data_IF_261522586122
#
_entry.id   IF_261522586122
#
_cell.length_a   1.000
_cell.length_b   1.000
_cell.length_c   1.000
_cell.angle_alpha   90.00
_cell.angle_beta   90.00
_cell.angle_gamma   90.00
#
_symmetry.space_group_name_H-M   'P 1'
#
loop_
_entity.id
_entity.type
_entity.pdbx_description
1 polymer ?
#
# COMPACT_ATOMS: atom_id res chain seq x y z
N UNK A 1 -57.93 54.07 0.19
CA UNK A 1 -57.47 54.93 1.14
C UNK A 1 -58.34 54.86 3.08
N UNK A 2 -57.69 54.38 3.91
CA UNK A 2 -56.89 54.73 4.88
C UNK A 2 -56.52 53.19 4.86
N UNK A 3 -55.61 52.01 4.60
CA UNK A 3 -54.34 51.78 5.49
C UNK A 3 -54.17 52.14 7.03
N UNK A 4 -54.47 50.77 7.59
CA UNK A 4 -53.87 50.55 9.36
C UNK A 4 -52.97 49.97 9.32
N UNK A 5 -51.79 50.37 9.42
CA UNK A 5 -50.39 49.83 9.81
C UNK A 5 -50.26 48.88 10.78
N UNK A 6 -49.98 47.59 10.40
CA UNK A 6 -49.39 47.03 11.53
C UNK A 6 -48.28 46.62 11.93
N UNK A 7 -48.37 47.48 12.68
CA UNK A 7 -47.02 47.47 13.54
C UNK A 7 -46.28 46.13 13.91
N UNK A 8 -45.70 45.74 13.25
CA UNK A 8 -45.04 44.08 13.54
C UNK A 8 -43.98 44.49 14.71
N UNK A 9 -44.26 43.98 15.89
CA UNK A 9 -43.29 43.94 16.96
C UNK A 9 -42.43 43.26 16.82
N UNK A 10 -40.99 43.40 16.47
CA UNK A 10 -40.24 42.64 16.03
C UNK A 10 -39.89 41.43 17.05
N UNK A 11 -39.94 40.40 17.07
CA UNK A 11 -40.06 38.65 18.13
C UNK A 11 -38.39 38.85 18.71
N UNK A 12 -38.39 39.27 20.01
CA UNK A 12 -37.30 39.12 20.50
C UNK A 12 -36.44 37.15 20.45
N UNK A 13 -35.30 37.68 19.37
CA UNK A 13 -34.61 36.34 20.15
C UNK A 13 -33.59 36.83 20.93
N UNK A 14 -34.05 35.40 21.36
CA UNK A 14 -33.63 34.89 23.34
C UNK A 14 -31.85 35.16 22.77
N UNK A 15 -31.06 35.17 24.03
CA UNK A 15 -29.70 34.99 23.98
C UNK A 15 -29.30 33.37 22.86
N UNK A 16 -28.79 33.67 21.99
CA UNK A 16 -27.99 32.51 21.37
C UNK A 16 -27.51 31.25 22.30
N UNK A 17 -28.06 29.70 22.01
CA UNK A 17 -27.22 29.04 22.63
C UNK A 17 -25.99 28.87 23.15
N UNK A 18 -25.60 28.22 24.09
CA UNK A 18 -24.25 28.50 25.06
C UNK A 18 -23.49 27.41 23.93
N UNK A 19 -22.10 28.05 23.66
CA UNK A 19 -21.28 27.18 22.52
C UNK A 19 -21.64 25.87 23.04
N UNK A 20 -21.05 24.69 21.86
CA UNK A 20 -21.00 23.59 22.32
C UNK A 20 -19.80 23.12 23.39
N UNK A 21 -19.78 22.28 24.40
CA UNK A 21 -18.84 22.11 25.36
C UNK A 21 -17.49 21.74 24.55
N UNK A 22 -17.45 21.17 23.30
CA UNK A 22 -16.49 20.60 22.28
C UNK A 22 -15.66 22.17 21.46
N UNK A 23 -16.37 22.68 21.38
CA UNK A 23 -15.81 24.27 20.82
C UNK A 23 -14.65 24.50 21.45
N UNK A 24 -14.65 23.87 22.74
CA UNK A 24 -14.03 25.07 23.99
C UNK A 24 -12.77 23.96 23.75
N UNK A 25 -12.13 22.45 23.23
CA UNK A 25 -11.00 21.71 23.57
C UNK A 25 -9.91 22.46 23.17
N UNK A 26 -8.97 21.90 24.21
CA UNK A 26 -7.63 22.68 23.44
C UNK A 26 -7.40 21.58 21.87
N UNK A 27 -6.77 22.57 21.03
CA UNK A 27 -6.54 22.07 19.78
C UNK A 27 -5.85 20.63 19.92
N UNK A 28 -4.87 20.04 20.65
CA UNK A 28 -3.97 19.26 20.98
C UNK A 28 -5.38 18.19 20.90
N UNK A 29 -6.09 18.17 22.23
CA UNK A 29 -6.78 16.47 22.30
C UNK A 29 -7.66 16.91 21.14
N UNK A 30 -8.47 18.08 20.09
CA UNK A 30 -9.27 17.99 19.37
C UNK A 30 -8.66 16.96 18.22
N UNK A 31 -7.13 17.42 18.03
CA UNK A 31 -6.02 16.50 17.05
C UNK A 31 -6.54 15.52 17.19
N UNK A 32 -6.08 14.91 18.46
CA UNK A 32 -6.18 12.87 18.99
C UNK A 32 -7.56 12.64 18.88
N UNK A 33 -8.66 13.29 18.79
CA UNK A 33 -9.86 12.89 18.55
C UNK A 33 -10.04 12.58 17.29
N UNK A 34 -9.51 13.78 16.43
CA UNK A 34 -10.08 14.07 14.95
C UNK A 34 -9.14 12.85 14.06
N UNK A 35 -7.83 12.62 14.51
CA UNK A 35 -6.71 11.35 14.13
C UNK A 35 -7.42 10.10 14.18
N UNK A 36 -8.51 9.72 15.22
CA UNK A 36 -8.99 8.15 14.73
C UNK A 36 -10.06 8.31 14.06
N UNK A 37 -10.70 9.49 13.43
CA UNK A 37 -11.02 9.06 11.76
C UNK A 37 -10.37 9.02 10.82
N UNK A 38 -10.76 8.43 9.92
CA UNK A 38 -10.01 8.22 8.58
C UNK A 38 -10.02 9.74 7.70
N UNK A 39 -8.88 9.18 6.73
CA UNK A 39 -8.66 10.73 5.73
C UNK A 39 -9.91 11.01 5.52
N UNK A 40 -10.90 10.23 4.67
CA UNK A 40 -11.83 10.54 4.04
C UNK A 40 -12.93 11.36 5.03
N UNK A 41 -13.40 10.76 6.45
CA UNK A 41 -14.53 11.26 7.20
C UNK A 41 -13.89 12.59 8.07
N UNK A 42 -12.46 12.94 7.64
CA UNK A 42 -11.97 14.13 8.10
C UNK A 42 -12.44 15.47 7.29
N UNK A 43 -12.30 14.98 5.65
CA UNK A 43 -12.00 15.54 4.92
C UNK A 43 -13.73 16.08 4.40
N UNK A 44 -14.25 15.06 4.29
CA UNK A 44 -15.81 15.37 4.05
C UNK A 44 -16.95 15.64 4.79
N UNK A 45 -16.74 15.51 6.64
CA UNK A 45 -17.36 16.25 7.29
C UNK A 45 -16.86 16.69 8.80
N UNK A 46 -15.37 16.15 9.14
CA UNK A 46 -14.61 16.74 10.33
C UNK A 46 -14.67 18.58 10.31
N UNK A 47 -14.08 18.71 9.15
CA UNK A 47 -13.53 19.96 9.01
C UNK A 47 -15.19 20.43 8.63
N UNK A 48 -16.26 20.24 8.33
CA UNK A 48 -17.33 21.26 8.28
C UNK A 48 -17.96 21.20 9.80
N UNK A 49 -17.64 20.94 10.75
CA UNK A 49 -18.41 21.05 11.96
C UNK A 49 -18.36 22.38 12.81
N UNK A 50 -17.13 22.93 12.95
CA UNK A 50 -17.11 24.11 13.49
C UNK A 50 -15.62 24.80 13.21
N UNK A 51 -15.50 26.15 13.34
CA UNK A 51 -14.44 26.47 13.06
C UNK A 51 -13.10 26.01 13.71
N UNK A 52 -13.06 25.60 15.00
CA UNK A 52 -11.98 25.06 15.85
C UNK A 52 -11.27 23.95 14.88
N UNK A 53 -12.29 23.09 14.79
CA UNK A 53 -12.15 21.68 13.67
C UNK A 53 -11.98 21.97 12.57
N UNK A 54 -12.40 22.97 12.00
CA UNK A 54 -11.71 23.20 10.31
C UNK A 54 -10.15 23.98 10.33
N UNK A 55 -9.94 24.48 11.26
CA UNK A 55 -8.95 25.05 11.75
C UNK A 55 -7.62 23.61 11.80
N UNK A 56 -7.83 22.82 13.06
CA UNK A 56 -6.85 21.67 12.94
C UNK A 56 -6.91 20.66 12.19
N UNK A 57 -8.02 20.93 11.45
CA UNK A 57 -7.98 19.85 9.76
C UNK A 57 -7.10 20.56 9.10
N UNK A 58 -7.05 21.82 9.23
CA UNK A 58 -5.30 22.25 8.39
C UNK A 58 -4.51 22.31 8.52
N UNK A 59 -4.04 21.89 9.67
CA UNK A 59 -2.20 21.15 10.48
C UNK A 59 -2.07 20.69 9.94
N UNK A 60 -0.78 20.55 9.20
CA UNK A 60 0.16 19.54 8.86
C UNK A 60 0.27 18.39 9.39
N UNK A 61 0.05 18.52 10.87
CA UNK A 61 0.56 17.28 11.56
C UNK A 61 -0.83 16.55 11.72
N UNK A 62 -1.64 17.14 11.01
CA UNK A 62 -3.18 16.13 10.86
C UNK A 62 -2.61 15.10 9.66
N UNK A 63 -2.43 15.28 8.81
CA UNK A 63 -1.96 14.70 7.40
C UNK A 63 -0.63 14.17 7.20
N UNK A 64 -0.02 13.57 8.58
CA UNK A 64 1.06 12.80 8.48
C UNK A 64 0.90 11.02 7.83
N UNK A 65 -0.09 11.10 8.38
CA UNK A 65 -0.73 9.71 8.23
C UNK A 65 -1.51 9.86 7.47
N UNK A 66 -1.76 9.35 6.09
CA UNK A 66 -2.73 8.96 5.35
C UNK A 66 -3.12 7.82 5.02
N UNK A 67 -4.77 7.09 5.50
CA UNK A 67 -5.10 5.94 5.00
C UNK A 67 -5.99 5.91 3.90
N UNK A 68 -6.44 5.67 2.56
CA UNK A 68 -7.07 5.41 1.61
C UNK A 68 -7.19 4.32 1.58
N UNK A 69 -7.47 3.19 2.95
CA UNK A 69 -8.04 1.52 2.40
C UNK A 69 -9.97 2.03 2.35
N UNK A 70 -10.09 1.39 0.92
CA UNK A 70 -11.44 1.02 0.82
C UNK A 70 -12.70 1.73 1.16
N UNK A 71 -13.58 1.80 -0.26
CA UNK A 71 -14.83 1.99 -0.29
C UNK A 71 -15.34 1.20 -1.56
N UNK A 72 -16.42 0.66 -1.59
CA UNK A 72 -17.20 -0.75 -2.94
C UNK A 72 -16.37 -0.08 -4.74
N UNK A 73 -15.95 -1.31 -5.08
CA UNK A 73 -15.81 -1.15 -6.44
C UNK A 73 -16.64 -0.01 -7.41
N UNK A 74 -16.23 1.47 -7.72
CA UNK A 74 -17.61 2.32 -8.32
C UNK A 74 -16.56 3.07 -9.23
N UNK A 75 -15.94 2.68 -10.60
CA UNK A 75 -15.11 3.56 -10.80
C UNK A 75 -15.14 5.40 -11.00
N UNK A 76 -16.17 5.73 -10.53
CA UNK A 76 -16.44 7.29 -10.15
C UNK A 76 -16.09 7.16 -8.20
N UNK A 77 -15.77 6.40 -8.13
CA UNK A 77 -15.04 6.53 -7.00
C UNK A 77 -13.77 6.74 -6.65
N UNK A 78 -13.04 6.17 -7.70
CA UNK A 78 -11.42 6.23 -7.85
C UNK A 78 -10.82 7.42 -7.85
N UNK A 79 -11.68 8.79 -9.29
CA UNK A 79 -11.46 9.63 -9.64
C UNK A 79 -11.27 10.55 -7.70
N UNK A 80 -12.59 10.34 -7.32
CA UNK A 80 -12.87 11.01 -6.04
C UNK A 80 -12.27 10.25 -4.90
N UNK A 81 -11.34 9.37 -4.95
CA UNK A 81 -10.07 9.32 -4.19
C UNK A 81 -9.17 9.44 -4.30
N UNK A 82 -8.81 10.09 -5.89
CA UNK A 82 -7.54 10.24 -6.30
C UNK A 82 -7.49 11.85 -5.73
N UNK A 83 -8.43 12.66 -6.04
CA UNK A 83 -8.58 13.94 -5.49
C UNK A 83 -8.66 14.26 -3.61
N UNK A 84 -9.23 13.49 -2.76
CA UNK A 84 -8.73 13.32 -1.64
C UNK A 84 -7.54 13.01 -1.52
N UNK A 85 -7.01 12.08 -2.14
CA UNK A 85 -5.59 11.86 -1.69
C UNK A 85 -4.90 12.99 -1.91
N UNK A 86 -4.94 13.34 -3.11
CA UNK A 86 -4.09 14.70 -3.61
C UNK A 86 -3.91 16.24 -2.89
N UNK A 87 -4.96 16.31 -2.22
CA UNK A 87 -5.62 17.25 -1.26
C UNK A 87 -4.85 17.00 0.42
N UNK A 88 -4.71 15.78 0.75
CA UNK A 88 -4.57 14.97 1.78
C UNK A 88 -2.69 15.79 1.86
N UNK A 89 -2.38 14.63 0.83
CA UNK A 89 -0.86 15.30 0.57
C UNK A 89 -0.65 16.31 0.67
N UNK A 90 -1.54 17.31 -0.18
CA UNK A 90 -1.12 18.75 -0.33
C UNK A 90 -1.20 19.61 1.25
N UNK A 91 -2.12 19.02 1.84
CA UNK A 91 -2.51 19.73 3.36
C UNK A 91 -0.94 18.70 4.22
N UNK A 92 -0.59 18.16 4.15
CA UNK A 92 0.78 17.81 4.75
C UNK A 92 2.19 18.50 4.70
N UNK A 93 2.44 19.54 3.42
CA UNK A 93 3.28 20.09 3.25
C UNK A 93 4.49 19.55 3.58
N UNK A 94 4.80 18.77 3.09
CA UNK A 94 5.92 17.98 2.76
C UNK A 94 6.27 16.99 4.62
N UNK A 95 5.34 16.79 5.19
CA UNK A 95 5.51 15.91 6.61
C UNK A 95 4.53 14.97 6.32
N UNK A 96 4.61 14.21 4.86
CA UNK A 96 3.91 12.76 4.97
C UNK A 96 4.83 11.68 5.33
N UNK A 97 4.09 10.91 6.52
CA UNK A 97 4.90 10.24 7.36
C UNK A 97 4.82 8.74 6.49
N UNK A 98 3.90 8.59 6.16
CA UNK A 98 3.11 7.21 5.95
C UNK A 98 1.62 7.49 5.25
N UNK A 99 1.17 6.67 4.06
CA UNK A 99 0.38 6.59 3.33
C UNK A 99 0.26 5.02 2.53
N UNK A 100 -0.96 5.07 2.76
CA UNK A 100 -1.30 3.51 2.30
C UNK A 100 -2.60 4.08 0.96
N UNK A 101 -2.75 3.68 0.13
CA UNK A 101 -3.59 3.59 -1.48
C UNK A 101 -4.06 2.26 -1.90
N UNK A 102 -5.36 2.71 -2.27
CA UNK A 102 -6.05 0.87 -2.07
C UNK A 102 -6.97 1.03 -3.23
N UNK A 103 -6.79 0.04 -4.73
CA UNK A 103 -7.50 0.20 -5.55
C UNK A 103 -7.56 1.55 -6.66
N UNK A 104 -7.17 2.48 -6.22
CA UNK A 104 -6.86 3.75 -7.63
C UNK A 104 -5.75 4.61 -7.44
N UNK A 105 -4.55 3.31 -7.17
CA UNK A 105 -3.15 4.24 -7.07
C UNK A 105 -2.83 3.98 -8.88
N UNK A 106 -1.96 4.71 -9.41
CA UNK A 106 -1.58 5.18 -11.01
C UNK A 106 -0.26 5.88 -10.91
N UNK A 107 0.53 5.33 -11.58
CA UNK A 107 1.62 6.49 -12.21
C UNK A 107 1.83 7.86 -11.73
N UNK A 108 0.93 8.37 -12.07
CA UNK A 108 0.43 9.70 -12.13
C UNK A 108 0.59 10.45 -10.84
N UNK A 109 -0.40 9.83 -9.61
CA UNK A 109 -0.52 9.88 -8.53
C UNK A 109 0.88 9.37 -7.68
N UNK A 110 1.30 8.54 -8.29
CA UNK A 110 2.43 8.27 -7.75
C UNK A 110 3.66 9.01 -7.49
N UNK A 111 3.88 9.68 -8.82
CA UNK A 111 4.67 10.71 -9.16
C UNK A 111 4.56 12.24 -8.47
N UNK A 112 2.94 12.50 -8.00
CA UNK A 112 2.52 13.74 -7.46
C UNK A 112 3.24 13.64 -6.07
N UNK A 113 2.86 12.50 -4.88
CA UNK A 113 3.03 12.02 -3.90
C UNK A 113 4.65 12.09 -3.37
N UNK A 114 5.48 11.35 -4.97
CA UNK A 114 7.27 11.36 -4.88
C UNK A 114 7.67 13.23 -4.66
N UNK A 115 6.84 13.88 -5.61
CA UNK A 115 7.15 15.17 -6.13
C UNK A 115 7.04 16.03 -4.54
N UNK A 116 6.26 15.99 -3.44
CA UNK A 116 5.95 16.29 -2.13
C UNK A 116 6.48 15.63 -1.06
N UNK A 117 6.88 14.57 -1.03
CA UNK A 117 6.85 13.69 0.58
C UNK A 117 8.28 13.08 0.54
N UNK A 118 8.63 14.12 0.28
CA UNK A 118 10.64 13.56 0.65
C UNK A 118 10.91 12.89 1.67
N UNK A 119 10.27 12.95 3.12
CA UNK A 119 10.29 12.56 4.35
C UNK A 119 9.56 11.21 4.33
N UNK A 120 8.68 10.67 3.35
CA UNK A 120 8.19 9.67 3.17
C UNK A 120 8.45 8.61 3.88
N UNK A 121 8.44 7.59 5.32
CA UNK A 121 8.63 6.29 5.46
C UNK A 121 7.89 5.23 5.56
N UNK A 122 6.79 4.84 5.24
CA UNK A 122 5.62 3.86 4.90
C UNK A 122 5.12 4.21 3.89
N UNK A 123 5.60 3.50 2.77
CA UNK A 123 4.48 3.38 1.35
C UNK A 123 3.45 1.98 1.05
N UNK A 124 2.52 1.79 1.17
CA UNK A 124 1.39 1.00 1.08
C UNK A 124 0.58 0.92 -0.34
N UNK A 125 0.59 -0.01 -1.17
CA UNK A 125 -0.01 0.12 -2.33
C UNK A 125 -0.69 -1.20 -2.20
N UNK A 126 -2.24 -0.85 -2.65
CA UNK A 126 -2.90 -1.88 -2.88
C UNK A 126 -3.70 -2.69 -4.06
N UNK A 127 -4.15 -3.65 -4.71
CA UNK A 127 -4.79 -3.55 -5.74
C UNK A 127 -4.96 -2.40 -6.87
N UNK A 128 -3.49 -2.22 -7.04
CA UNK A 128 -3.22 -1.09 -7.95
C UNK A 128 -2.71 -1.62 -9.74
N UNK A 129 -2.83 -3.07 -9.38
CA UNK A 129 -2.82 -3.98 -10.38
C UNK A 129 -1.26 -3.63 -11.60
N UNK A 130 -1.52 -3.65 -12.63
CA UNK A 130 -0.37 -2.74 -13.85
C UNK A 130 -0.21 -1.49 -14.07
N UNK A 131 -1.19 -0.40 -13.14
CA UNK A 131 -1.26 1.40 -13.59
C UNK A 131 0.30 1.14 -13.01
N UNK A 132 0.80 0.62 -12.61
CA UNK A 132 2.15 1.27 -11.99
C UNK A 132 3.47 0.90 -12.55
N UNK A 133 3.85 0.21 -13.03
CA UNK A 133 4.75 -0.71 -14.09
C UNK A 133 5.38 0.59 -14.34
N UNK A 134 6.94 0.63 -13.79
CA UNK A 134 7.97 1.56 -14.12
C UNK A 134 7.81 3.03 -13.68
N UNK A 135 6.70 3.42 -12.86
CA UNK A 135 6.30 4.57 -12.26
C UNK A 135 7.13 4.13 -10.51
N UNK A 136 6.94 3.20 -10.29
CA UNK A 136 7.13 3.18 -8.81
C UNK A 136 8.82 3.54 -8.98
N UNK A 137 9.82 2.90 -9.81
CA UNK A 137 10.50 3.37 -10.20
C UNK A 137 11.69 5.01 -10.16
N UNK A 138 10.70 5.65 -11.06
CA UNK A 138 10.47 7.02 -10.95
C UNK A 138 10.49 7.65 -9.60
N UNK A 139 9.07 7.21 -8.78
CA UNK A 139 8.94 7.83 -7.94
C UNK A 139 9.85 7.43 -6.30
N UNK A 140 10.49 6.49 -6.23
CA UNK A 140 11.29 5.58 -5.58
C UNK A 140 12.49 6.73 -5.25
N UNK A 141 13.12 7.43 -6.28
CA UNK A 141 14.37 8.79 -6.41
C UNK A 141 14.08 9.23 -5.26
N UNK A 142 12.62 10.25 -5.05
CA UNK A 142 12.41 10.71 -4.30
C UNK A 142 12.06 10.25 -2.64
N UNK A 143 12.00 9.12 -2.57
CA UNK A 143 11.97 8.56 -0.58
C UNK A 143 13.26 8.02 -0.93
N UNK A 144 14.36 9.16 -0.17
CA UNK A 144 15.67 8.54 0.49
C UNK A 144 15.32 8.35 1.86
N UNK A 145 14.19 8.41 2.73
CA UNK A 145 13.80 8.09 4.17
C UNK A 145 12.75 7.18 4.29
N UNK A 146 12.55 6.07 2.98
CA UNK A 146 11.44 5.26 3.20
C UNK A 146 12.00 3.93 3.41
N UNK A 147 11.80 3.33 4.70
CA UNK A 147 11.43 2.31 5.63
C UNK A 147 11.06 0.93 5.10
N UNK A 148 9.25 1.30 4.77
CA UNK A 148 8.70 0.15 4.31
C UNK A 148 7.99 0.51 3.44
N UNK A 149 7.99 -0.66 2.43
CA UNK A 149 7.44 -0.53 1.41
C UNK A 149 6.49 -1.90 1.03
N UNK A 150 5.34 -1.76 1.11
CA UNK A 150 4.03 -2.68 0.99
C UNK A 150 3.48 -3.25 0.26
N UNK A 151 3.55 -3.78 -0.98
CA UNK A 151 2.97 -3.83 -1.93
C UNK A 151 1.89 -4.95 -2.36
N UNK A 152 0.93 -5.09 -2.24
CA UNK A 152 -0.37 -6.23 -2.52
C UNK A 152 -1.44 -5.97 -3.94
N UNK A 153 -1.14 -7.25 -4.66
CA UNK A 153 -1.80 -7.54 -5.61
C UNK A 153 -1.80 -6.29 -6.82
N UNK A 154 -0.51 -6.17 -6.84
CA UNK A 154 -0.35 -5.12 -7.61
C UNK A 154 1.54 -5.15 -8.21
N UNK A 155 1.24 -5.79 -9.69
CA UNK A 155 2.47 -5.79 -10.18
C UNK A 155 3.80 -4.71 -10.38
N UNK A 156 4.60 -5.07 -10.53
CA UNK A 156 5.91 -4.25 -10.41
C UNK A 156 7.14 -5.17 -11.16
N UNK A 157 7.67 -4.49 -11.92
CA UNK A 157 9.07 -5.09 -12.62
C UNK A 157 10.42 -4.90 -11.70
N UNK A 158 11.27 -5.65 -12.54
CA UNK A 158 12.51 -6.42 -12.27
C UNK A 158 13.30 -5.13 -11.76
N UNK A 159 13.12 -3.84 -12.62
CA UNK A 159 13.51 -2.48 -12.67
C UNK A 159 13.26 -1.67 -11.91
N UNK A 160 11.84 -1.92 -11.52
CA UNK A 160 11.36 -1.17 -9.78
C UNK A 160 11.83 -1.25 -8.89
N UNK A 161 12.29 -2.87 -8.73
CA UNK A 161 12.88 -3.42 -7.36
C UNK A 161 14.64 -2.80 -7.65
N UNK A 162 15.28 -2.96 -8.59
CA UNK A 162 16.67 -2.54 -8.08
C UNK A 162 16.41 -0.82 -8.05
N UNK A 163 15.59 -0.08 -8.55
CA UNK A 163 15.31 1.32 -8.29
C UNK A 163 15.16 1.54 -7.28
N UNK A 164 14.31 1.37 -6.71
CA UNK A 164 13.96 1.18 -5.13
C UNK A 164 14.96 0.73 -4.42
N UNK A 165 15.38 -0.79 -4.50
CA UNK A 165 16.44 -1.02 -3.35
C UNK A 165 17.85 0.54 -3.79
N UNK A 166 18.26 0.51 -5.01
CA UNK A 166 19.51 1.71 -4.76
C UNK A 166 18.93 3.09 -4.65
N UNK A 167 17.77 3.14 -4.76
CA UNK A 167 17.45 4.60 -4.01
C UNK A 167 16.89 4.87 -2.51
N UNK A 168 16.47 3.80 -2.18
CA UNK A 168 15.91 4.11 -0.75
C UNK A 168 16.53 2.86 0.49
N UNK A 169 17.47 3.26 0.79
CA UNK A 169 19.16 2.76 1.73
C UNK A 169 18.49 2.57 2.83
N UNK A 170 17.27 3.13 3.57
CA UNK A 170 16.92 2.72 4.87
C UNK A 170 15.93 1.77 4.70
N UNK A 171 15.75 1.44 3.61
CA UNK A 171 14.70 0.24 3.58
C UNK A 171 14.93 -1.20 4.21
N UNK A 172 14.06 -1.53 5.64
CA UNK A 172 13.79 -2.48 6.12
C UNK A 172 13.08 -3.67 5.98
N UNK A 173 11.78 -3.32 5.76
CA UNK A 173 10.98 -4.17 5.51
C UNK A 173 9.98 -4.09 3.84
N UNK A 174 10.16 -5.27 3.47
CA UNK A 174 9.73 -5.18 1.92
C UNK A 174 8.70 -5.94 1.74
N UNK A 175 7.20 -5.89 0.98
CA UNK A 175 5.99 -6.78 1.24
C UNK A 175 6.14 -7.15 -0.10
N UNK A 176 6.14 -8.20 -0.79
CA UNK A 176 5.45 -8.54 -2.21
C UNK A 176 4.33 -9.54 -2.70
N UNK A 177 3.21 -9.41 -2.63
CA UNK A 177 2.33 -10.10 -2.79
C UNK A 177 1.94 -10.45 -4.43
N UNK A 178 2.10 -11.14 -5.19
CA UNK A 178 1.76 -11.24 -6.56
C UNK A 178 0.42 -10.94 -6.77
N UNK A 179 -0.06 -10.03 -7.67
CA UNK A 179 -1.20 -10.38 -8.05
C UNK A 179 -2.19 -11.20 -8.58
N UNK A 180 -3.32 -11.33 -8.84
CA UNK A 180 -3.85 -12.33 -9.60
C UNK A 180 -3.29 -12.35 -11.04
N UNK A 181 -3.32 -11.23 -11.87
CA UNK A 181 -2.92 -10.85 -12.95
C UNK A 181 -1.33 -11.24 -13.66
N UNK A 182 -0.55 -11.37 -12.33
CA UNK A 182 0.62 -11.90 -13.24
C UNK A 182 0.96 -13.33 -12.83
N UNK A 183 -0.49 -13.79 -12.51
CA UNK A 183 -0.54 -15.51 -12.11
C UNK A 183 -0.23 -16.25 -13.40
N UNK A 184 -1.04 -15.61 -14.76
CA UNK A 184 -1.68 -16.48 -15.78
C UNK A 184 -0.43 -16.62 -16.72
N UNK A 185 0.58 -15.45 -15.98
CA UNK A 185 1.76 -15.47 -17.35
C UNK A 185 2.84 -15.75 -16.68
N UNK A 186 3.84 -14.84 -15.46
CA UNK A 186 4.94 -15.38 -14.86
C UNK A 186 5.60 -16.22 -14.76
N UNK A 187 6.72 -16.61 -15.68
CA UNK A 187 7.29 -17.67 -15.55
C UNK A 187 8.01 -17.46 -13.85
N UNK A 188 8.50 -19.04 -13.44
CA UNK A 188 9.31 -19.04 -12.15
C UNK A 188 10.94 -17.84 -12.24
N UNK A 189 11.26 -18.09 -13.30
CA UNK A 189 12.85 -17.37 -14.26
C UNK A 189 12.67 -15.90 -13.98
N UNK A 190 10.93 -15.56 -14.13
CA UNK A 190 10.79 -13.74 -14.20
C UNK A 190 10.99 -13.38 -12.44
N UNK A 191 10.90 -14.02 -11.46
CA UNK A 191 10.06 -14.17 -9.91
C UNK A 191 11.78 -14.58 -9.16
N UNK A 192 12.46 -15.54 -9.78
CA UNK A 192 13.90 -15.66 -9.87
C UNK A 192 14.80 -14.47 -9.74
N UNK A 193 14.45 -13.72 -11.05
CA UNK A 193 15.08 -12.50 -11.52
C UNK A 193 15.02 -11.21 -10.22
N UNK A 194 13.52 -11.30 -9.90
CA UNK A 194 13.33 -10.29 -8.61
C UNK A 194 13.61 -10.27 -7.53
N UNK A 195 13.71 -11.92 -7.44
CA UNK A 195 14.68 -12.54 -6.02
C UNK A 195 16.26 -11.74 -6.05
N UNK A 196 16.97 -12.17 -7.26
CA UNK A 196 18.04 -11.53 -7.38
C UNK A 196 18.74 -10.00 -7.52
N UNK A 197 17.60 -9.18 -7.94
CA UNK A 197 17.38 -7.73 -8.02
C UNK A 197 17.02 -7.31 -6.23
N UNK A 198 16.06 -7.89 -5.34
CA UNK A 198 16.43 -7.83 -4.06
C UNK A 198 17.19 -7.90 -3.61
N UNK A 199 18.01 -9.61 -3.49
CA UNK A 199 19.34 -9.81 -3.20
C UNK A 199 20.40 -8.40 -3.38
N UNK A 200 20.88 -8.34 -4.81
CA UNK A 200 21.49 -7.52 -4.77
C UNK A 200 21.42 -5.84 -4.23
N UNK A 201 20.60 -4.97 -4.40
CA UNK A 201 20.36 -3.85 -3.77
C UNK A 201 19.46 -3.72 -2.48
N UNK A 202 19.44 -4.77 -1.94
CA UNK A 202 18.71 -4.76 -0.51
C UNK A 202 19.32 -5.34 0.59
N UNK A 203 20.67 -5.22 0.65
CA UNK A 203 21.30 -6.20 1.85
C UNK A 203 20.79 -5.67 2.90
N UNK A 204 20.37 -4.56 3.77
CA UNK A 204 19.92 -3.88 4.75
C UNK A 204 18.83 -4.42 5.28
N UNK A 205 17.85 -5.33 4.36
CA UNK A 205 16.40 -5.58 4.78
C UNK A 205 17.07 -7.15 6.01
N UNK A 206 15.54 -6.39 6.52
CA UNK A 206 15.25 -7.79 8.03
C UNK A 206 14.08 -8.05 8.29
N UNK A 207 13.20 -7.59 7.09
CA UNK A 207 11.69 -8.11 6.76
C UNK A 207 11.42 -8.22 5.76
N UNK A 208 11.37 -9.67 4.93
CA UNK A 208 10.91 -9.64 3.36
C UNK A 208 9.74 -10.78 3.51
N UNK A 209 8.71 -10.24 2.39
CA UNK A 209 7.42 -10.78 2.39
C UNK A 209 7.33 -11.48 1.06
N UNK A 210 7.22 -12.21 0.11
CA UNK A 210 7.14 -12.80 -0.80
C UNK A 210 6.05 -13.77 -0.98
N UNK A 211 4.23 -13.63 -0.71
CA UNK A 211 3.63 -14.16 -0.52
C UNK A 211 3.13 -14.28 -2.03
N UNK A 212 2.51 -15.45 -2.24
CA UNK A 212 2.02 -16.44 -3.71
C UNK A 212 3.00 -16.35 -4.44
N UNK A 213 4.30 -15.61 -4.73
CA UNK A 213 5.42 -15.77 -5.58
C UNK A 213 5.82 -17.14 -5.89
N UNK A 214 6.24 -16.91 -7.46
CA UNK A 214 6.60 -18.13 -8.45
C UNK A 214 8.52 -18.36 -8.01
N UNK A 215 8.93 -17.60 -7.40
CA UNK A 215 10.25 -18.09 -6.93
C UNK A 215 10.47 -19.15 -6.86
N UNK A 216 11.67 -20.06 -7.04
CA UNK A 216 11.78 -21.20 -6.55
C UNK A 216 13.64 -21.26 -5.80
N UNK A 217 13.82 -22.30 -5.81
CA UNK A 217 14.89 -22.42 -4.28
C UNK A 217 16.13 -21.92 -4.61
N UNK A 218 16.26 -21.43 -6.16
CA UNK A 218 17.35 -19.96 -6.63
C UNK A 218 16.96 -19.11 -6.82
N UNK A 219 15.83 -18.40 -6.57
CA UNK A 219 15.82 -17.10 -6.41
C UNK A 219 15.63 -16.81 -4.47
N UNK A 220 15.37 -18.19 -3.77
CA UNK A 220 15.74 -17.69 -2.04
C UNK A 220 17.15 -18.46 -1.77
N UNK A 221 17.55 -19.37 -2.81
CA UNK A 221 19.50 -18.70 -2.29
C UNK A 221 19.77 -17.82 -2.53
N UNK A 222 19.48 -16.82 -3.72
CA UNK A 222 20.26 -15.41 -3.98
C UNK A 222 20.08 -14.49 -2.38
N UNK A 223 18.50 -14.48 -2.62
CA UNK A 223 17.93 -13.80 -1.10
C UNK A 223 18.67 -14.23 0.03
N UNK A 224 19.01 -15.30 0.27
CA UNK A 224 19.84 -15.87 1.60
C UNK A 224 21.36 -15.38 1.81
N UNK A 225 21.56 -15.36 0.14
CA UNK A 225 23.15 -14.78 -0.11
C UNK A 225 23.52 -13.25 0.24
N UNK A 226 22.09 -12.77 -0.42
CA UNK A 226 22.29 -10.64 -0.48
C UNK A 226 21.64 -10.18 0.67
N UNK A 227 20.73 -11.06 1.58
CA UNK A 227 20.10 -10.37 2.68
C UNK A 227 20.51 -10.83 3.83
N UNK A 228 21.90 -10.48 4.01
CA UNK A 228 22.46 -11.10 5.45
C UNK A 228 22.09 -10.68 6.69
N UNK A 229 21.19 -9.58 6.55
CA UNK A 229 20.57 -9.28 8.27
C UNK A 229 18.77 -9.42 7.86
N UNK A 230 18.33 -10.39 7.14
CA UNK A 230 17.05 -10.60 7.08
C UNK A 230 16.72 -11.17 8.30
N UNK A 231 15.28 -10.98 9.50
CA UNK A 231 15.56 -11.72 10.34
C UNK A 231 14.26 -12.47 10.36
N UNK A 232 13.11 -11.56 9.48
CA UNK A 232 11.87 -12.21 9.33
C UNK A 232 11.27 -12.95 7.70
N UNK A 233 11.03 -13.61 7.12
CA UNK A 233 11.24 -14.64 5.68
C UNK A 233 9.70 -14.68 6.02
N UNK A 234 8.71 -14.55 4.94
CA UNK A 234 7.36 -14.99 4.63
C UNK A 234 7.39 -15.36 3.33
N UNK A 235 7.34 -16.66 3.06
CA UNK A 235 6.83 -17.42 1.61
C UNK A 235 5.72 -18.00 1.47
N UNK A 236 4.62 -17.95 2.50
CA UNK A 236 3.89 -18.56 2.38
C UNK A 236 2.79 -18.59 1.08
N UNK A 237 2.32 -19.21 0.21
CA UNK A 237 1.69 -20.14 -0.61
C UNK A 237 3.07 -19.93 -2.07
N UNK A 238 4.27 -19.90 -1.86
CA UNK A 238 5.16 -20.18 -2.74
C UNK A 238 5.61 -21.46 -3.22
N UNK A 239 4.67 -22.09 -4.18
CA UNK A 239 4.14 -23.66 -4.59
C UNK A 239 5.31 -23.90 -5.16
N UNK A 240 6.81 -23.27 -5.57
CA UNK A 240 7.80 -23.62 -6.38
C UNK A 240 9.02 -23.80 -5.47
N UNK A 241 9.23 -23.61 -4.13
CA UNK A 241 10.11 -23.49 -3.03
C UNK A 241 9.55 -24.92 -2.37
N UNK A 242 10.94 -25.94 -2.24
CA UNK A 242 11.29 -27.18 -1.36
C UNK A 242 12.26 -26.51 -0.79
N UNK A 243 11.85 -26.60 0.82
CA UNK A 243 12.29 -26.55 2.02
C UNK A 243 13.21 -27.74 2.80
N UNK A 244 12.97 -29.36 2.06
CA UNK A 244 13.62 -30.10 2.65
C UNK A 244 15.37 -29.89 2.20
N UNK A 245 16.17 -30.56 3.31
CA UNK A 245 17.21 -30.72 3.21
C UNK A 245 18.08 -29.70 3.43
N UNK A 246 19.23 -28.94 2.58
CA UNK A 246 20.37 -27.94 3.36
C UNK A 246 19.71 -26.51 2.91
N UNK A 247 18.55 -26.09 2.15
CA UNK A 247 17.91 -24.95 1.89
C UNK A 247 17.37 -24.68 3.17
N UNK A 248 16.50 -25.55 3.63
CA UNK A 248 15.60 -25.67 4.24
C UNK A 248 16.33 -24.94 6.04
N UNK A 249 17.33 -26.00 6.10
CA UNK A 249 18.05 -26.40 7.17
C UNK A 249 18.80 -24.79 7.48
N UNK A 250 19.49 -24.33 6.28
CA UNK A 250 20.00 -22.28 6.32
C UNK A 250 18.94 -21.43 6.66
N UNK A 251 18.16 -21.65 6.03
CA UNK A 251 16.67 -20.82 6.36
C UNK A 251 16.17 -21.38 7.41
N UNK A 252 16.00 -22.34 8.24
CA UNK A 252 15.91 -22.49 9.48
C UNK A 252 17.24 -21.71 10.73
N UNK A 253 18.13 -22.07 9.96
CA UNK A 253 19.68 -21.05 11.41
C UNK A 253 19.39 -19.92 10.76
N UNK A 254 19.34 -19.11 9.64
CA UNK A 254 19.39 -17.84 9.37
C UNK A 254 18.72 -16.98 9.59
N UNK A 255 17.32 -17.33 9.50
CA UNK A 255 16.10 -16.48 9.81
C UNK A 255 15.40 -16.99 10.93
N UNK A 256 15.02 -15.91 11.91
CA UNK A 256 14.17 -16.12 13.12
C UNK A 256 12.84 -16.46 13.06
N UNK A 257 11.75 -15.60 12.22
CA UNK A 257 10.51 -15.93 12.03
C UNK A 257 10.66 -16.31 10.30
N UNK A 258 10.28 -17.57 10.34
CA UNK A 258 10.44 -17.94 8.81
C UNK A 258 8.77 -18.29 8.55
N UNK A 259 7.69 -18.22 7.87
CA UNK A 259 6.83 -18.50 7.24
C UNK A 259 6.47 -19.29 6.54
N UNK A 260 6.82 -20.61 6.22
CA UNK A 260 6.75 -21.37 4.88
C UNK A 260 5.51 -21.46 4.11
N UNK A 261 6.02 -21.90 3.08
CA UNK A 261 4.96 -21.96 2.01
C UNK A 261 3.97 -22.94 2.46
N UNK A 262 3.49 -23.68 2.84
CA UNK A 262 2.53 -24.67 3.88
C UNK A 262 1.39 -23.91 4.96
N UNK A 263 2.41 -22.55 5.47
CA UNK A 263 1.64 -22.32 6.78
C UNK A 263 0.41 -21.34 6.64
N UNK A 264 -0.26 -21.68 7.46
CA UNK A 264 -1.59 -20.89 7.55
C UNK A 264 -1.50 -19.08 7.03
N UNK A 265 -2.77 -18.85 6.61
CA UNK A 265 -2.25 -16.97 6.58
C UNK A 265 -3.54 -16.70 6.94
N UNK A 266 -4.22 -17.53 8.11
CA UNK A 266 -5.26 -16.59 9.13
C UNK A 266 -5.04 -15.43 9.61
N UNK A 267 -3.96 -15.35 9.97
CA UNK A 267 -3.11 -13.67 10.53
C UNK A 267 -2.75 -12.85 9.58
N UNK A 268 -2.99 -13.52 8.52
CA UNK A 268 -2.79 -12.75 6.86
C UNK A 268 -3.95 -11.60 6.73
N UNK A 269 -3.49 -10.01 6.55
CA UNK A 269 -4.40 -9.31 6.38
C UNK A 269 -5.90 -9.65 5.15
N UNK A 270 -4.87 -10.04 4.22
CA UNK A 270 -5.54 -10.14 2.92
C UNK A 270 -5.63 -11.95 2.79
N UNK A 271 -6.86 -12.65 2.60
CA UNK A 271 -7.56 -13.78 2.10
C UNK A 271 -6.33 -14.18 1.44
N UNK A 272 -5.31 -14.98 1.61
CA UNK A 272 -4.80 -15.77 0.81
C UNK A 272 -5.76 -16.55 0.03
N UNK A 273 -5.65 -17.00 -1.79
CA UNK A 273 -6.77 -18.06 -2.36
C UNK A 273 -6.50 -19.27 -1.86
N UNK A 274 -5.46 -19.77 -0.99
CA UNK A 274 -6.00 -20.96 -0.57
C UNK A 274 -7.07 -21.33 -0.03
N UNK A 275 -7.82 -20.78 1.19
CA UNK A 275 -9.20 -20.37 1.44
C UNK A 275 -10.37 -21.10 0.13
N UNK A 276 -10.42 -20.42 -1.16
CA UNK A 276 -10.72 -20.87 -2.09
C UNK A 276 -10.34 -22.87 -2.93
N UNK A 277 -9.09 -23.12 -2.02
CA UNK A 277 -8.76 -24.85 -2.62
C UNK A 277 -9.20 -25.94 -1.01
N UNK A 278 -9.61 -26.86 -1.37
CA UNK A 278 -9.52 -27.81 -0.75
C UNK A 278 -8.57 -28.04 -0.01
N UNK A 279 -6.85 -28.08 -0.95
CA UNK A 279 -6.06 -27.91 -0.07
C UNK A 279 -4.57 -27.01 -0.62
N UNK A 280 -3.35 -27.43 -0.20
CA UNK A 280 -2.43 -26.59 -0.77
C UNK A 280 -1.86 -27.06 -2.00
N UNK A 281 -1.99 -28.51 -2.09
CA UNK A 281 -1.66 -29.54 -3.10
C UNK A 281 -2.49 -28.90 -4.46
N UNK A 282 -4.01 -29.00 -4.26
CA UNK A 282 -5.21 -28.52 -5.21
C UNK A 282 -4.50 -27.15 -5.71
N UNK A 283 -4.71 -25.85 -4.44
CA UNK A 283 -3.99 -24.49 -5.47
C UNK A 283 -2.60 -24.90 -5.83
N UNK A 284 -1.31 -25.17 -5.09
CA UNK A 284 -0.10 -25.29 -6.40
C UNK A 284 -0.88 -26.54 -7.51
N UNK A 285 -1.70 -27.48 -7.78
CA UNK A 285 -2.22 -27.96 -8.98
C UNK A 285 -2.49 -26.85 -9.89
N UNK A 286 -3.63 -26.45 -9.22
CA UNK A 286 -4.38 -25.11 -9.79
C UNK A 286 -3.31 -23.92 -10.99
N UNK A 287 -2.06 -23.63 -9.75
CA UNK A 287 -1.05 -23.02 -10.27
C UNK A 287 -0.33 -23.55 -11.30
N UNK A 288 -0.13 -24.65 -11.18
CA UNK A 288 0.92 -25.39 -12.18
C UNK A 288 0.24 -25.34 -13.26
N UNK A 289 -1.24 -26.11 -13.54
CA UNK A 289 -1.90 -25.87 -14.57
C UNK A 289 -2.54 -24.54 -15.35
N UNK A 290 -2.04 -23.66 -14.51
CA UNK A 290 -2.56 -22.41 -15.30
C UNK A 290 -1.04 -21.73 -15.90
N UNK A 291 0.30 -22.48 -15.42
CA UNK A 291 1.11 -21.93 -16.51
C UNK A 291 1.64 -22.82 -17.79
N UNK A 292 1.15 -22.30 -18.67
CA UNK A 292 1.64 -22.49 -19.85
C UNK A 292 2.88 -21.94 -20.70
N UNK A 293 4.13 -22.78 -20.85
CA UNK A 293 4.90 -22.76 -21.31
C UNK A 293 5.22 -22.40 -23.02
N UNK A 294 4.21 -22.75 -23.50
CA UNK A 294 4.08 -22.41 -24.71
C UNK A 294 3.41 -20.63 -25.96
N UNK A 295 2.69 -20.07 -24.27
CA UNK A 295 2.67 -18.85 -24.94
C UNK A 295 3.54 -17.50 -24.77
N UNK A 296 4.64 -17.65 -23.92
CA UNK A 296 5.49 -17.05 -23.55
C UNK A 296 6.65 -16.89 -24.55
N UNK A 297 6.74 -17.05 -26.14
CA UNK A 297 7.36 -17.25 -27.10
C UNK A 297 6.73 -15.56 -27.69
N UNK A 298 5.94 -14.57 -27.98
CA UNK A 298 5.68 -13.71 -28.52
C UNK A 298 4.74 -12.45 -27.94
N UNK A 299 5.57 -11.75 -26.88
CA UNK A 299 4.73 -10.31 -26.54
C UNK A 299 5.97 -9.29 -26.72
N UNK A 300 5.97 -9.27 -27.85
CA UNK A 300 6.10 -8.17 -28.63
C UNK A 300 4.73 -7.36 -28.98
N UNK A 301 3.92 -6.63 -28.61
CA UNK A 301 3.17 -5.69 -28.93
C UNK A 301 1.68 -6.36 -29.02
N UNK A 302 1.04 -6.19 -27.88
CA UNK A 302 -0.20 -6.04 -27.94
C UNK A 302 -1.16 -4.68 -27.62
N UNK A 303 -1.49 -3.90 -28.34
CA UNK A 303 -1.75 -2.88 -28.25
C UNK A 303 -3.03 -2.52 -26.71
N UNK A 304 -2.74 -1.02 -26.22
CA UNK A 304 -3.67 -0.57 -25.78
C UNK A 304 -5.69 -1.05 -26.29
N UNK A 305 -6.18 -0.95 -25.25
CA UNK A 305 -7.87 -0.55 -26.19
C UNK A 305 -8.72 -0.69 -24.64
N UNK A 306 -9.24 0.47 -24.19
CA UNK A 306 -10.02 0.96 -23.15
C UNK A 306 -9.56 1.31 -22.03
#
# INVERSE_FOLDING_TARGET
MPNAEKKLEASSTGPPPPSPPWVELPAEITMDILKRLGTIEILESAQRVCSTWRKVCHDPAMWRVIDLKRFVFRSKVAKVLEKICRLAVRRSQGQLFKISIENFGNERLLSYIASRSSQLRHLRLVKCYNRLSGGLASAAKNFPFLEELHIYFTSITKDDIEIVGRSCRLLKSFVLHAGPFDKVRTPPSQDNDKAVAIARCMPGLRHLALIENNLTNEGLQAILDGCPHLESLDLRCCCFIDLEGDLGRRCSQQIVDLKQPRDSTCDYEFDCKIRHYRSFEDYCRSRFSNYNPFIVGDIHEYDYYF
#
